data_IF_627284435058
#
_entry.id   IF_627284435058
#
_cell.length_a   1.000
_cell.length_b   1.000
_cell.length_c   1.000
_cell.angle_alpha   90.00
_cell.angle_beta   90.00
_cell.angle_gamma   90.00
#
_symmetry.space_group_name_H-M   'P 1'
#
loop_
_entity.id
_entity.type
_entity.pdbx_description
1 polymer ?
#
# COMPACT_ATOMS: atom_id res chain seq x y z
N UNK A 1 -30.15 2.17 -8.36
CA UNK A 1 -29.34 1.56 -7.17
C UNK A 1 -28.73 0.67 -7.45
N UNK A 2 -29.25 -0.56 -8.07
CA UNK A 2 -28.31 -1.66 -8.37
C UNK A 2 -27.48 -1.33 -9.46
N UNK A 3 -27.19 -0.31 -10.55
CA UNK A 3 -26.29 0.07 -11.63
C UNK A 3 -25.06 1.03 -11.17
N UNK A 4 -25.10 1.28 -10.22
CA UNK A 4 -24.19 2.03 -9.32
C UNK A 4 -23.05 1.07 -8.48
N UNK A 5 -23.74 0.38 -7.66
CA UNK A 5 -23.02 -0.81 -7.33
C UNK A 5 -22.15 -1.53 -8.01
N UNK A 6 -22.31 -2.25 -9.18
CA UNK A 6 -22.19 -3.25 -10.40
C UNK A 6 -20.85 -2.37 -11.15
N UNK A 7 -20.90 -0.68 -11.38
CA UNK A 7 -20.07 -0.31 -11.36
C UNK A 7 -18.56 0.22 -10.58
N UNK A 8 -19.27 -0.19 -9.18
CA UNK A 8 -17.69 0.14 -8.32
C UNK A 8 -17.46 -1.31 -8.26
N UNK A 9 -17.77 -1.92 -7.91
CA UNK A 9 -17.42 -3.20 -7.42
C UNK A 9 -16.49 -4.17 -8.89
N UNK A 10 -17.18 -3.61 -10.10
CA UNK A 10 -16.12 -4.01 -11.74
C UNK A 10 -15.65 -3.12 -12.08
N UNK A 11 -15.39 -2.05 -11.73
CA UNK A 11 -14.38 -0.75 -11.55
C UNK A 11 -13.06 -1.02 -10.66
N UNK A 12 -12.90 -2.30 -9.60
CA UNK A 12 -11.95 -2.24 -9.39
C UNK A 12 -11.63 -3.27 -9.41
N UNK A 13 -12.20 -4.16 -10.10
CA UNK A 13 -11.79 -5.97 -10.97
C UNK A 13 -11.08 -5.25 -12.50
N UNK A 14 -12.17 -3.91 -12.99
CA UNK A 14 -11.81 -3.89 -14.38
C UNK A 14 -10.83 -2.57 -14.58
N UNK A 15 -10.24 -1.98 -13.80
CA UNK A 15 -9.56 -1.08 -13.91
C UNK A 15 -8.36 -1.62 -14.07
N UNK A 16 -7.90 -3.01 -14.13
CA UNK A 16 -6.89 -3.62 -14.34
C UNK A 16 -6.90 -4.18 -15.87
N UNK A 17 -8.02 -3.85 -16.69
CA UNK A 17 -8.36 -4.50 -17.68
C UNK A 17 -7.72 -3.38 -18.94
N UNK A 18 -7.13 -2.16 -19.17
CA UNK A 18 -7.05 -1.40 -20.46
C UNK A 18 -5.77 -1.76 -20.52
N UNK A 19 -4.69 -2.63 -20.94
CA UNK A 19 -4.38 -3.04 -22.25
C UNK A 19 -3.05 -2.09 -23.01
N UNK A 20 -2.42 -2.54 -23.33
CA UNK A 20 -1.54 -2.45 -24.19
C UNK A 20 -0.79 -3.93 -24.43
N UNK A 21 -0.68 -4.42 -24.83
CA UNK A 21 -0.10 -5.88 -25.44
C UNK A 21 1.37 -5.77 -25.62
N UNK A 22 2.02 -5.87 -24.54
CA UNK A 22 3.80 -5.06 -25.02
C UNK A 22 4.35 -6.36 -25.09
N UNK A 23 4.08 -6.40 -27.25
CA UNK A 23 4.85 -6.67 -28.17
C UNK A 23 6.03 -6.17 -27.78
N UNK A 24 7.19 -7.33 -28.15
CA UNK A 24 8.78 -6.96 -27.45
C UNK A 24 8.93 -5.54 -27.36
N UNK A 25 9.80 -5.38 -26.14
CA UNK A 25 10.22 -4.60 -25.59
C UNK A 25 11.27 -4.24 -27.14
N UNK A 26 11.22 -2.86 -27.15
CA UNK A 26 12.19 -2.36 -28.08
C UNK A 26 13.83 -2.98 -28.09
N UNK A 27 13.97 -3.01 -29.34
CA UNK A 27 15.64 -3.73 -29.01
C UNK A 27 16.18 -2.44 -28.84
N UNK A 28 17.15 -1.82 -27.73
CA UNK A 28 17.63 -1.25 -26.90
C UNK A 28 18.79 -0.90 -28.27
N UNK A 29 18.73 0.77 -28.34
CA UNK A 29 19.85 0.83 -29.09
C UNK A 29 21.23 1.25 -28.62
N UNK A 30 22.07 0.15 -28.79
CA UNK A 30 23.50 -0.53 -28.32
C UNK A 30 24.07 1.09 -28.48
N UNK A 31 25.21 1.23 -27.45
CA UNK A 31 25.98 2.52 -28.04
C UNK A 31 26.49 1.98 -28.91
N UNK A 32 26.76 3.18 -30.38
CA UNK A 32 27.93 2.68 -31.81
C UNK A 32 29.02 2.84 -30.94
N UNK A 33 29.73 1.84 -31.46
CA UNK A 33 31.17 2.44 -30.57
C UNK A 33 32.12 3.30 -31.31
N UNK A 34 31.48 3.64 -32.26
CA UNK A 34 32.25 5.14 -32.98
C UNK A 34 31.36 6.34 -32.37
N UNK A 35 31.80 7.11 -31.92
CA UNK A 35 31.46 9.06 -31.36
C UNK A 35 32.02 9.17 -29.96
N UNK A 36 33.01 8.69 -29.33
CA UNK A 36 33.36 8.65 -27.90
C UNK A 36 33.67 10.14 -27.80
N UNK A 37 33.71 11.37 -28.28
CA UNK A 37 34.14 12.80 -27.69
C UNK A 37 32.79 14.14 -28.28
N UNK A 38 31.84 13.49 -28.46
CA UNK A 38 31.22 15.21 -28.55
C UNK A 38 30.13 14.78 -27.61
N UNK A 39 29.06 13.52 -26.77
CA UNK A 39 27.90 13.50 -26.39
C UNK A 39 28.53 13.14 -24.61
N UNK A 40 27.98 14.31 -23.99
CA UNK A 40 28.31 14.02 -22.57
C UNK A 40 26.96 13.45 -22.32
N UNK A 41 26.77 12.46 -20.84
CA UNK A 41 26.02 12.28 -20.57
C UNK A 41 25.48 12.69 -19.61
N UNK A 42 24.00 12.99 -19.52
CA UNK A 42 23.44 13.54 -18.21
C UNK A 42 22.50 12.98 -17.73
N UNK A 43 22.00 12.30 -16.68
CA UNK A 43 21.61 11.49 -15.69
C UNK A 43 20.35 12.84 -14.96
N UNK A 44 18.83 12.10 -14.98
CA UNK A 44 18.39 13.35 -14.04
C UNK A 44 17.10 12.21 -12.82
N UNK A 45 16.84 12.86 -11.81
CA UNK A 45 15.69 11.84 -11.47
C UNK A 45 14.96 12.57 -12.02
N UNK A 46 13.71 12.18 -12.35
CA UNK A 46 12.72 12.44 -12.61
C UNK A 46 11.46 11.85 -11.77
N UNK A 47 10.71 13.04 -11.22
CA UNK A 47 9.18 13.01 -10.68
C UNK A 47 8.02 13.50 -11.06
N UNK A 48 6.91 12.03 -11.32
CA UNK A 48 5.64 12.10 -11.32
C UNK A 48 5.22 12.10 -10.23
N UNK A 49 4.32 13.46 -10.01
CA UNK A 49 3.51 14.03 -8.50
C UNK A 49 2.07 12.83 -8.76
N UNK A 50 1.92 12.71 -7.83
CA UNK A 50 0.45 11.80 -6.99
C UNK A 50 -0.40 11.85 -7.91
N UNK A 51 -1.29 10.83 -8.52
CA UNK A 51 -2.13 11.41 -9.22
C UNK A 51 -3.63 10.66 -8.64
N UNK A 52 -4.82 10.52 -9.72
CA UNK A 52 -6.13 10.00 -9.08
C UNK A 52 -6.21 8.44 -8.58
N UNK A 53 -5.44 7.37 -9.40
CA UNK A 53 -5.05 6.23 -9.35
C UNK A 53 -5.07 5.76 -8.22
N UNK A 54 -5.54 4.80 -7.75
CA UNK A 54 -5.05 4.05 -6.45
C UNK A 54 -3.64 3.71 -5.84
N UNK A 55 -3.18 2.92 -7.22
CA UNK A 55 -1.44 2.61 -7.90
C UNK A 55 -0.76 4.30 -7.97
N UNK A 56 -0.83 5.33 -8.29
CA UNK A 56 -0.64 6.39 -7.93
C UNK A 56 -0.59 7.60 -7.37
N UNK A 57 -1.26 7.22 -6.18
CA UNK A 57 -1.52 8.13 -5.13
C UNK A 57 0.01 8.57 -4.53
N UNK A 58 1.00 8.14 -4.73
CA UNK A 58 2.35 7.77 -4.29
C UNK A 58 3.27 8.39 -5.17
N UNK A 59 2.75 9.19 -6.11
CA UNK A 59 3.90 9.68 -7.27
C UNK A 59 4.38 8.64 -7.95
N UNK A 60 5.48 8.80 -8.64
CA UNK A 60 6.13 8.12 -9.22
C UNK A 60 7.82 8.46 -9.46
N UNK A 61 9.11 7.73 -9.54
CA UNK A 61 10.16 8.02 -9.95
C UNK A 61 10.71 7.42 -11.25
N UNK A 62 11.81 7.92 -12.00
CA UNK A 62 12.23 7.28 -12.97
C UNK A 62 13.82 8.29 -12.82
N UNK A 63 14.61 7.39 -13.83
CA UNK A 63 15.87 7.63 -13.76
C UNK A 63 16.18 7.99 -15.38
N UNK A 64 16.55 9.48 -16.46
CA UNK A 64 16.11 9.69 -17.39
C UNK A 64 18.05 9.63 -17.64
N UNK A 65 18.37 9.35 -18.59
CA UNK A 65 19.65 9.35 -19.14
C UNK A 65 19.26 10.07 -20.58
N UNK A 66 20.20 11.09 -20.65
CA UNK A 66 20.42 11.62 -22.29
C UNK A 66 21.98 11.91 -22.86
N UNK A 67 22.08 10.84 -23.99
CA UNK A 67 23.23 11.23 -24.54
C UNK A 67 23.12 11.64 -26.12
N UNK A 68 23.43 12.49 -26.73
CA UNK A 68 23.40 12.62 -28.00
C UNK A 68 21.78 12.33 -28.53
N UNK A 69 21.81 11.85 -29.36
CA UNK A 69 20.26 11.16 -29.73
C UNK A 69 19.57 10.11 -28.80
N UNK A 70 20.17 9.76 -27.69
CA UNK A 70 19.52 8.99 -26.80
C UNK A 70 18.94 9.56 -25.87
N UNK A 71 17.37 9.66 -25.51
CA UNK A 71 16.57 10.72 -24.33
C UNK A 71 16.11 8.76 -24.13
N UNK A 72 16.21 8.36 -22.93
CA UNK A 72 15.32 7.20 -22.67
C UNK A 72 15.14 7.67 -20.68
N UNK A 73 14.39 7.11 -20.27
CA UNK A 73 13.67 7.13 -19.02
C UNK A 73 13.30 5.41 -18.37
N UNK A 74 14.15 5.20 -17.12
CA UNK A 74 14.25 4.00 -17.00
C UNK A 74 13.12 3.82 -15.76
N UNK A 75 12.23 2.78 -16.33
CA UNK A 75 11.33 2.72 -15.36
C UNK A 75 11.19 1.32 -14.29
N UNK A 76 11.14 1.70 -13.05
CA UNK A 76 11.50 0.63 -12.44
C UNK A 76 9.89 0.07 -11.60
N UNK A 77 8.67 0.59 -12.28
CA UNK A 77 7.20 0.21 -11.72
C UNK A 77 6.45 -0.99 -13.14
N UNK A 78 7.15 -1.17 -14.10
CA UNK A 78 6.63 -2.37 -15.15
C UNK A 78 6.31 -3.21 -14.86
N UNK A 79 5.06 -3.61 -15.12
CA UNK A 79 4.73 -5.25 -14.87
C UNK A 79 3.68 -5.25 -15.35
N UNK A 80 3.48 -6.96 -15.92
CA UNK A 80 2.12 -7.43 -16.47
C UNK A 80 1.13 -8.12 -15.98
N UNK A 81 -0.17 -7.35 -15.99
CA UNK A 81 -1.35 -7.85 -15.50
C UNK A 81 -1.64 -9.30 -15.97
N UNK A 82 -1.27 -9.39 -17.68
CA UNK A 82 -2.03 -10.67 -18.16
C UNK A 82 -0.65 -12.06 -17.70
N UNK A 83 0.13 -12.11 -17.34
CA UNK A 83 1.29 -12.74 -16.23
C UNK A 83 0.68 -14.29 -15.66
N UNK A 84 1.15 -15.28 -16.27
CA UNK A 84 0.17 -16.68 -15.47
C UNK A 84 0.24 -16.52 -14.02
N UNK A 85 -1.12 -16.87 -13.70
CA UNK A 85 -1.85 -16.63 -11.99
C UNK A 85 -1.06 -15.44 -11.53
N UNK A 86 -1.49 -13.99 -12.30
CA UNK A 86 -0.64 -12.56 -11.41
C UNK A 86 -1.57 -12.58 -10.44
N UNK A 87 -2.76 -12.20 -10.46
CA UNK A 87 -3.54 -12.34 -9.49
C UNK A 87 -3.21 -13.40 -7.83
N UNK A 88 -2.56 -14.65 -8.37
CA UNK A 88 -2.28 -15.67 -7.58
C UNK A 88 -0.94 -15.22 -6.58
N UNK A 89 0.07 -14.71 -7.52
CA UNK A 89 1.16 -14.38 -7.11
C UNK A 89 1.25 -13.03 -6.38
N UNK A 90 0.70 -12.28 -6.77
CA UNK A 90 0.30 -10.65 -6.23
C UNK A 90 -0.15 -10.85 -4.60
N UNK A 91 -1.02 -12.17 -4.61
CA UNK A 91 -1.81 -12.26 -3.51
C UNK A 91 -0.82 -13.12 -2.21
N UNK A 92 0.57 -13.60 -2.79
CA UNK A 92 1.28 -13.89 -2.39
C UNK A 92 2.70 -13.39 -1.91
N UNK A 93 2.47 -11.76 -2.83
CA UNK A 93 3.71 -11.08 -2.79
C UNK A 93 5.20 -11.43 -3.65
N UNK A 94 4.81 -12.13 -4.61
CA UNK A 94 5.74 -12.54 -5.87
C UNK A 94 5.29 -12.28 -7.14
N UNK A 95 4.58 -10.82 -7.37
CA UNK A 95 4.87 -10.10 -8.09
C UNK A 95 6.57 -9.98 -8.96
N UNK A 96 6.51 -10.34 -10.16
CA UNK A 96 7.97 -9.91 -10.38
C UNK A 96 7.52 -8.66 -11.20
N UNK A 97 8.42 -7.09 -11.13
CA UNK A 97 8.82 -6.07 -12.16
C UNK A 97 9.91 -6.21 -12.87
N UNK A 98 9.91 -4.90 -13.84
CA UNK A 98 10.79 -4.93 -14.65
C UNK A 98 11.53 -3.43 -14.61
N UNK A 99 12.51 -3.00 -14.97
CA UNK A 99 13.47 -2.21 -15.22
C UNK A 99 13.14 -1.81 -16.53
N UNK A 100 12.20 -0.75 -16.91
CA UNK A 100 12.07 -0.89 -18.44
C UNK A 100 12.62 0.15 -19.23
N UNK A 101 13.59 0.47 -20.29
CA UNK A 101 13.61 1.70 -20.99
C UNK A 101 12.93 2.16 -21.50
N UNK A 102 12.59 3.32 -21.38
CA UNK A 102 10.91 4.16 -22.11
C UNK A 102 11.76 5.38 -22.87
N UNK A 103 11.54 5.75 -24.13
CA UNK A 103 11.60 6.45 -24.88
C UNK A 103 10.84 7.64 -24.12
N UNK A 104 11.25 8.72 -24.41
CA UNK A 104 10.74 10.19 -23.67
C UNK A 104 9.27 10.18 -24.08
N UNK A 105 9.11 10.45 -24.90
CA UNK A 105 7.68 10.60 -25.60
C UNK A 105 6.32 9.74 -24.92
N UNK A 106 6.73 8.21 -25.08
CA UNK A 106 6.22 7.07 -24.02
C UNK A 106 5.99 7.60 -22.15
N UNK A 107 7.18 7.65 -22.21
CA UNK A 107 7.47 7.98 -20.91
C UNK A 107 6.21 9.01 -20.07
N UNK A 108 6.06 10.24 -21.03
CA UNK A 108 5.33 10.97 -20.93
C UNK A 108 3.88 10.99 -21.08
N UNK A 109 3.65 10.33 -21.72
CA UNK A 109 2.06 10.60 -22.29
C UNK A 109 1.58 9.81 -21.64
N UNK A 110 1.76 8.48 -20.97
CA UNK A 110 1.24 8.16 -20.00
C UNK A 110 0.49 9.14 -18.62
N UNK A 111 1.58 9.96 -18.46
CA UNK A 111 1.95 10.68 -17.29
C UNK A 111 1.13 12.08 -17.44
N UNK A 112 0.89 12.44 -18.78
CA UNK A 112 0.42 14.37 -18.99
C UNK A 112 -0.52 14.29 -18.05
N UNK A 113 -1.50 13.86 -17.44
CA UNK A 113 -2.35 14.79 -16.18
C UNK A 113 -1.77 14.90 -14.81
N UNK A 114 -0.28 14.42 -14.62
CA UNK A 114 0.68 15.03 -13.81
C UNK A 114 1.82 15.73 -13.86
N UNK A 115 1.92 16.53 -12.74
CA UNK A 115 3.38 17.66 -13.17
C UNK A 115 4.23 16.43 -13.24
N UNK A 116 5.24 16.84 -13.55
CA UNK A 116 6.68 16.45 -13.87
C UNK A 116 7.68 17.07 -13.66
N UNK A 117 8.65 16.76 -12.34
CA UNK A 117 9.29 17.40 -12.01
C UNK A 117 11.02 16.94 -12.67
N UNK A 118 11.71 17.61 -13.05
CA UNK A 118 13.15 16.67 -13.56
C UNK A 118 14.12 17.30 -12.57
N UNK A 119 15.40 16.81 -11.71
CA UNK A 119 16.26 17.35 -11.10
C UNK A 119 17.98 16.44 -11.94
N UNK A 120 18.28 17.29 -12.87
CA UNK A 120 19.27 17.01 -13.44
C UNK A 120 21.00 16.76 -12.15
N UNK A 121 21.51 15.87 -12.53
CA UNK A 121 22.56 15.45 -11.56
C UNK A 121 23.83 16.41 -11.62
N UNK A 122 24.55 16.68 -10.67
CA UNK A 122 25.65 17.44 -10.70
C UNK A 122 26.95 16.09 -10.85
N UNK A 123 26.92 15.26 -11.69
CA UNK A 123 27.75 14.29 -11.33
C UNK A 123 29.19 14.30 -12.64
N UNK A 124 29.99 13.88 -12.13
CA UNK A 124 31.08 13.88 -12.96
C UNK A 124 31.16 12.88 -14.09
N UNK A 125 31.46 12.87 -15.64
CA UNK A 125 31.43 12.47 -16.48
C UNK A 125 31.59 10.78 -16.31
N UNK A 126 32.59 10.10 -15.68
CA UNK A 126 33.22 9.25 -15.57
C UNK A 126 31.63 8.35 -14.66
N UNK A 127 31.14 8.75 -14.12
CA UNK A 127 30.60 8.65 -12.73
C UNK A 127 29.23 8.75 -13.59
N UNK A 128 28.24 9.52 -14.14
CA UNK A 128 27.23 9.57 -15.03
C UNK A 128 27.37 8.22 -16.13
N UNK A 129 28.56 8.05 -17.00
CA UNK A 129 28.80 7.34 -18.05
C UNK A 129 28.75 5.63 -17.07
N UNK A 130 29.05 5.59 -15.59
CA UNK A 130 28.79 4.21 -15.01
C UNK A 130 27.34 4.12 -14.75
N UNK A 131 26.52 5.24 -14.43
CA UNK A 131 25.32 5.12 -13.93
C UNK A 131 24.41 4.88 -15.41
N UNK A 132 24.61 5.09 -16.43
CA UNK A 132 23.95 4.62 -18.01
C UNK A 132 24.49 3.32 -18.11
N UNK A 133 25.93 3.12 -18.00
CA UNK A 133 26.16 1.58 -18.20
C UNK A 133 25.54 0.64 -17.21
N UNK A 134 25.58 0.82 -16.02
CA UNK A 134 24.69 0.14 -15.43
C UNK A 134 23.09 0.27 -15.32
N UNK A 135 22.28 1.22 -15.81
CA UNK A 135 21.05 1.31 -16.20
C UNK A 135 20.91 0.06 -17.68
N UNK A 136 21.82 0.38 -18.60
CA UNK A 136 21.71 -0.75 -19.99
C UNK A 136 21.66 -2.31 -19.48
N UNK A 137 22.73 -2.31 -18.57
CA UNK A 137 23.03 -3.70 -18.14
C UNK A 137 21.84 -3.96 -18.10
N UNK A 138 21.15 -3.13 -16.97
CA UNK A 138 20.05 -3.70 -15.97
C UNK A 138 18.62 -3.75 -16.60
N UNK A 139 18.56 -2.98 -17.57
CA UNK A 139 17.29 -3.22 -18.60
C UNK A 139 17.58 -4.61 -19.68
N UNK A 140 18.68 -5.16 -19.47
CA UNK A 140 18.59 -6.50 -20.51
C UNK A 140 18.08 -7.82 -20.25
N UNK A 141 17.30 -8.24 -20.84
CA UNK A 141 16.09 -9.26 -20.20
C UNK A 141 16.24 -10.21 -19.35
N UNK A 142 17.85 -10.60 -18.93
CA UNK A 142 18.57 -11.62 -17.78
C UNK A 142 18.29 -10.76 -16.57
N UNK A 143 18.63 -9.40 -17.00
CA UNK A 143 18.97 -8.62 -15.64
C UNK A 143 17.20 -7.74 -15.04
N UNK A 144 16.88 -7.50 -16.23
CA UNK A 144 15.58 -6.01 -15.52
C UNK A 144 14.69 -6.85 -14.46
N UNK A 145 13.90 -8.37 -14.50
CA UNK A 145 13.14 -8.72 -13.70
C UNK A 145 13.59 -7.88 -11.92
N UNK A 146 12.76 -8.23 -10.72
CA UNK A 146 13.00 -8.11 -9.73
C UNK A 146 11.33 -8.64 -9.12
N UNK A 147 11.66 -8.09 -7.55
CA UNK A 147 11.08 -8.76 -6.78
C UNK A 147 10.44 -7.19 -6.50
N UNK A 148 8.99 -6.65 -6.82
CA UNK A 148 9.06 -5.69 -6.47
C UNK A 148 8.59 -5.86 -4.71
N UNK A 149 8.92 -4.91 -3.77
CA UNK A 149 7.94 -4.61 -2.42
C UNK A 149 8.32 -3.41 -2.38
N UNK A 150 6.88 -3.00 -1.72
CA UNK A 150 6.52 -1.85 -1.64
C UNK A 150 7.12 -0.57 -0.68
N UNK A 151 7.78 -1.36 0.81
CA UNK A 151 8.84 -0.10 1.39
C UNK A 151 10.09 -0.07 0.85
N UNK A 152 10.75 -1.17 0.46
CA UNK A 152 12.47 -1.11 0.62
C UNK A 152 12.94 -1.51 -0.89
N UNK A 153 12.20 -2.12 -2.13
CA UNK A 153 12.53 -2.10 -3.32
C UNK A 153 11.21 -1.70 -4.29
N UNK A 154 11.15 -0.41 -4.25
CA UNK A 154 10.04 0.22 -5.68
C UNK A 154 10.85 1.00 -6.31
N UNK A 155 9.47 1.48 -7.26
CA UNK A 155 10.08 2.58 -8.34
C UNK A 155 10.57 3.69 -7.02
N UNK A 156 10.50 4.15 -6.24
CA UNK A 156 11.57 5.28 -5.43
C UNK A 156 13.09 4.89 -4.74
N UNK A 157 13.10 3.43 -4.25
CA UNK A 157 14.31 3.19 -3.78
C UNK A 157 15.18 2.61 -4.76
N UNK A 158 14.66 2.28 -5.90
CA UNK A 158 15.81 2.00 -6.47
C UNK A 158 16.39 3.15 -7.33
N UNK A 159 15.82 3.90 -7.90
CA UNK A 159 16.33 5.62 -8.52
C UNK A 159 17.22 5.67 -7.27
N UNK A 160 16.70 5.94 -5.72
CA UNK A 160 17.80 6.49 -4.76
C UNK A 160 19.44 5.49 -4.86
N UNK A 161 19.17 4.17 -4.72
CA UNK A 161 20.22 3.28 -4.55
C UNK A 161 21.33 3.72 -6.09
N UNK A 162 19.94 3.79 -6.87
CA UNK A 162 21.39 4.56 -8.26
C UNK A 162 22.00 5.44 -7.99
N UNK A 163 21.33 6.78 -8.00
CA UNK A 163 22.23 7.94 -7.18
C UNK A 163 22.45 7.60 -6.10
N UNK A 164 22.61 7.01 -4.82
CA UNK A 164 23.82 6.46 -3.72
C UNK A 164 25.11 6.02 -4.50
N UNK A 165 24.54 5.00 -5.36
CA UNK A 165 25.63 4.19 -6.16
C UNK A 165 26.97 5.24 -6.92
N UNK A 166 25.92 6.01 -7.76
CA UNK A 166 27.06 7.36 -8.60
C UNK A 166 27.35 8.52 -7.70
N UNK A 167 27.19 8.76 -6.39
CA UNK A 167 27.70 10.14 -6.00
C UNK A 167 28.63 9.30 -4.86
N UNK A 168 28.25 8.17 -4.32
CA UNK A 168 29.34 7.57 -2.97
C UNK A 168 29.53 7.61 -2.56
N UNK A 169 30.12 7.39 -1.29
CA UNK A 169 30.30 8.01 0.14
C UNK A 169 30.43 9.64 0.13
N UNK A 170 30.68 10.39 -0.70
CA UNK A 170 30.61 12.20 -0.68
C UNK A 170 28.73 12.28 -0.74
N UNK A 171 27.99 11.26 -0.57
CA UNK A 171 26.96 11.71 -1.17
C UNK A 171 25.99 12.19 0.58
N UNK A 172 25.41 13.71 0.81
CA UNK A 172 25.06 13.20 2.04
C UNK A 172 23.70 14.30 1.68
N UNK A 173 22.94 13.91 2.49
CA UNK A 173 21.79 14.29 2.71
C UNK A 173 21.57 15.02 3.55
N UNK A 174 20.10 16.26 3.30
CA UNK A 174 19.74 17.31 4.74
C UNK A 174 19.10 16.22 5.53
N UNK A 175 20.03 17.21 6.99
CA UNK A 175 19.69 16.36 8.08
C UNK A 175 17.43 16.50 8.10
N UNK A 176 17.13 15.35 8.40
CA UNK A 176 15.62 14.98 8.72
C UNK A 176 15.91 16.48 10.18
N UNK A 177 14.16 16.78 9.92
CA UNK A 177 13.53 17.46 11.04
C UNK A 177 13.44 16.93 12.64
N UNK A 178 13.69 17.36 13.25
CA UNK A 178 13.34 16.73 15.04
C UNK A 178 12.42 15.90 15.08
N UNK A 179 11.17 15.61 14.06
CA UNK A 179 10.18 14.72 14.32
C UNK A 179 10.39 13.69 13.81
N UNK A 180 10.23 12.57 14.82
CA UNK A 180 10.51 11.39 14.76
C UNK A 180 9.13 10.63 13.70
N UNK A 181 9.41 9.86 12.54
CA UNK A 181 8.14 10.12 11.81
C UNK A 181 8.11 8.30 11.31
N UNK A 182 7.23 7.57 10.93
CA UNK A 182 7.10 5.87 10.85
C UNK A 182 6.64 6.20 9.34
N UNK A 183 6.46 4.55 8.66
CA UNK A 183 5.66 4.48 7.64
C UNK A 183 4.72 4.84 7.81
N UNK A 184 4.13 4.62 8.25
CA UNK A 184 2.53 4.80 8.66
C UNK A 184 2.32 6.03 9.10
N UNK A 185 2.59 6.83 9.35
CA UNK A 185 2.34 8.60 9.13
C UNK A 185 2.88 8.91 8.09
N UNK A 186 3.66 8.71 7.17
CA UNK A 186 3.81 8.85 5.39
C UNK A 186 2.74 8.33 4.90
N UNK A 187 2.49 7.14 4.91
CA UNK A 187 1.27 6.73 4.55
C UNK A 187 0.14 7.19 4.49
N UNK A 188 -0.25 7.32 5.62
CA UNK A 188 -1.69 8.49 6.32
C UNK A 188 -1.66 9.80 5.60
N UNK A 189 -0.31 10.67 5.67
CA UNK A 189 -0.31 11.96 4.86
C UNK A 189 -0.77 11.74 3.62
N UNK A 190 -0.61 10.67 2.67
CA UNK A 190 -0.48 10.54 1.12
C UNK A 190 -1.97 10.02 1.00
N UNK A 191 -2.56 9.09 1.75
CA UNK A 191 -3.88 8.37 1.92
C UNK A 191 -4.84 9.62 2.89
N UNK A 192 -4.79 11.11 2.60
CA UNK A 192 -6.08 12.05 3.79
C UNK A 192 -7.14 11.67 2.75
N UNK A 193 -7.03 11.63 1.56
CA UNK A 193 -8.24 11.80 0.97
C UNK A 193 -9.08 10.65 0.57
N UNK A 194 -8.56 9.61 0.53
CA UNK A 194 -8.39 7.86 0.36
C UNK A 194 -8.78 7.34 1.80
N UNK A 195 -10.20 7.51 2.35
CA UNK A 195 -10.40 6.93 3.60
C UNK A 195 -9.96 5.45 3.92
N UNK A 196 -10.26 4.77 2.72
CA UNK A 196 -10.82 3.16 2.11
C UNK A 196 -10.09 2.58 2.23
N UNK A 197 -8.49 3.26 1.24
CA UNK A 197 -7.39 2.79 1.36
C UNK A 197 -6.55 2.80 2.41
N UNK A 198 -6.80 4.35 3.35
CA UNK A 198 -5.87 4.07 4.70
C UNK A 198 -6.47 2.56 5.72
N UNK A 199 -7.96 2.74 5.75
CA UNK A 199 -8.46 1.56 6.46
C UNK A 199 -7.94 0.43 5.76
N UNK A 200 -7.40 -0.27 4.57
CA UNK A 200 -7.20 -1.05 4.27
C UNK A 200 -5.59 -1.49 4.96
N UNK A 201 -4.50 -0.07 4.59
CA UNK A 201 -3.52 -0.14 5.03
C UNK A 201 -3.03 -0.64 5.87
N UNK A 202 -4.17 0.39 7.09
CA UNK A 202 -3.95 0.21 8.29
C UNK A 202 -4.67 -1.21 9.22
N UNK A 203 -5.29 -2.10 8.32
CA UNK A 203 -6.01 -3.58 8.50
C UNK A 203 -5.07 -4.21 8.39
N UNK A 204 -3.94 -4.30 6.75
CA UNK A 204 -2.99 -5.25 6.56
C UNK A 204 -2.32 -5.26 7.03
N UNK A 205 -1.52 -3.98 7.45
CA UNK A 205 0.25 -3.73 7.84
C UNK A 205 0.18 -3.79 9.22
N UNK A 206 1.17 -4.55 9.79
CA UNK A 206 1.24 -4.73 10.91
C UNK A 206 2.57 -3.68 11.61
N UNK A 207 2.96 -4.18 12.70
CA UNK A 207 3.58 -2.99 13.44
C UNK A 207 4.73 -2.42 12.97
N UNK A 208 5.77 -3.36 12.07
CA UNK A 208 6.84 -2.76 11.66
C UNK A 208 7.06 -1.59 11.26
N UNK A 209 5.52 -1.61 10.27
CA UNK A 209 5.87 0.30 9.95
C UNK A 209 5.13 0.97 10.30
N UNK A 210 5.40 0.72 11.99
CA UNK A 210 5.21 1.72 13.17
C UNK A 210 6.74 2.48 14.04
N UNK A 211 7.60 1.40 13.76
CA UNK A 211 8.74 1.78 13.59
C UNK A 211 9.35 3.45 13.69
N UNK A 212 9.94 4.08 14.01
CA UNK A 212 10.51 5.55 13.67
C UNK A 212 11.81 5.34 12.58
N UNK A 213 11.71 5.82 11.26
CA UNK A 213 12.64 5.99 10.23
C UNK A 213 13.98 6.61 10.45
N UNK A 214 14.82 5.68 9.99
CA UNK A 214 16.17 7.46 9.28
C UNK A 214 15.22 7.73 7.95
N UNK A 215 16.54 8.66 7.68
CA UNK A 215 16.38 9.50 6.75
C UNK A 215 16.38 8.69 5.25
N UNK A 216 17.31 7.98 5.24
CA UNK A 216 17.14 6.97 3.91
C UNK A 216 15.87 6.40 3.73
N UNK A 217 14.97 5.68 5.14
CA UNK A 217 13.90 4.84 5.01
C UNK A 217 12.61 5.50 4.32
N UNK A 218 12.69 7.25 4.88
CA UNK A 218 11.77 7.90 4.09
C UNK A 218 11.99 8.45 3.04
N UNK A 219 12.46 8.30 2.28
CA UNK A 219 12.47 8.16 0.60
C UNK A 219 11.96 7.06 -0.56
N UNK A 220 11.05 5.99 0.45
CA UNK A 220 10.92 5.01 -0.35
C UNK A 220 9.62 5.82 -0.89
N UNK A 221 9.00 6.70 -0.83
CA UNK A 221 7.89 7.08 -1.21
C UNK A 221 8.71 8.89 -2.45
N UNK A 222 8.48 8.76 -3.65
CA UNK A 222 8.70 9.55 -4.60
C UNK A 222 9.24 10.71 -4.61
N UNK A 223 7.86 11.33 -3.96
CA UNK A 223 8.09 12.94 -3.49
C UNK A 223 9.27 12.75 -2.29
N UNK A 224 9.39 11.95 -1.03
CA UNK A 224 10.20 12.16 -0.46
C UNK A 224 11.75 12.42 -1.01
N UNK A 225 12.04 11.14 -2.11
CA UNK A 225 13.15 11.25 -2.45
C UNK A 225 13.93 12.54 -3.36
N UNK A 226 12.60 12.97 -3.99
CA UNK A 226 12.80 14.33 -4.84
C UNK A 226 13.36 15.43 -4.38
N UNK A 227 12.23 15.56 -2.41
CA UNK A 227 12.95 16.66 -1.56
C UNK A 227 14.40 16.37 -1.24
N UNK A 228 14.41 15.15 -0.79
CA UNK A 228 15.82 14.77 -0.70
C UNK A 228 17.52 14.66 -1.14
N UNK A 229 17.12 14.65 -2.26
CA UNK A 229 17.96 14.78 -3.62
C UNK A 229 17.85 16.40 -4.12
N UNK A 230 16.83 17.34 -4.02
CA UNK A 230 17.01 18.72 -3.97
C UNK A 230 18.04 19.33 -3.06
N UNK A 231 18.11 18.88 -1.51
CA UNK A 231 19.00 19.25 -0.75
C UNK A 231 20.20 18.56 -0.54
N UNK A 232 20.44 17.26 -1.50
CA UNK A 232 21.28 16.60 -1.06
C UNK A 232 22.93 17.56 -1.63
N UNK A 233 23.88 17.19 -0.97
CA UNK A 233 24.84 17.63 -1.35
C UNK A 233 25.99 16.67 -1.90
N UNK A 234 27.42 16.98 -3.16
CA UNK A 234 28.03 15.68 -3.36
C UNK A 234 29.45 16.56 -3.15
N UNK A 235 30.87 16.14 -2.66
CA UNK A 235 32.23 16.66 -2.48
C UNK A 235 33.34 15.81 -3.69
N UNK A 236 33.50 16.35 -4.58
CA UNK A 236 34.38 16.08 -5.62
C UNK A 236 35.47 17.03 -5.03
N UNK A 237 36.48 16.38 -5.12
CA UNK A 237 38.18 16.70 -5.13
C UNK A 237 37.63 18.14 -4.15
N UNK A 238 37.56 17.53 -2.94
CA UNK A 238 37.51 18.71 -1.64
C UNK A 238 36.48 20.02 -1.68
N UNK A 239 35.91 19.53 -2.85
CA UNK A 239 34.51 20.54 -3.44
C UNK A 239 33.48 20.25 -3.04
N UNK A 240 32.62 20.85 -2.15
CA UNK A 240 31.50 20.53 -1.63
C UNK A 240 30.17 20.73 -2.62
N UNK A 241 29.43 20.61 -3.55
CA UNK A 241 28.47 20.54 -4.45
C UNK A 241 27.02 20.47 -4.29
N UNK A 242 25.69 21.38 -5.01
CA UNK A 242 24.64 20.95 -4.66
C UNK A 242 24.68 19.53 -5.63
N UNK A 243 24.14 18.00 -5.23
CA UNK A 243 23.85 16.72 -5.70
C UNK A 243 22.93 17.57 -7.61
N UNK A 244 21.91 18.44 -7.34
CA UNK A 244 21.29 18.96 -8.16
C UNK A 244 21.78 20.28 -8.95
N UNK A 245 22.29 19.83 -10.29
CA UNK A 245 22.42 20.84 -11.09
C UNK A 245 21.52 22.27 -11.63
N UNK A 246 20.61 21.47 -11.76
CA UNK A 246 19.54 22.27 -12.49
C UNK A 246 17.77 21.30 -12.24
N UNK A 247 16.70 22.52 -12.17
CA UNK A 247 15.39 21.43 -11.80
C UNK A 247 14.55 22.19 -12.81
N UNK A 248 14.04 21.37 -13.68
CA UNK A 248 12.79 21.75 -14.22
C UNK A 248 11.53 21.16 -14.08
N UNK A 249 10.50 22.18 -14.76
CA UNK A 249 8.97 21.40 -15.00
C UNK A 249 8.50 20.79 -15.97
N UNK A 250 8.87 20.22 -16.68
CA UNK A 250 8.74 19.69 -18.11
C UNK A 250 6.91 19.66 -18.37
N UNK A 251 6.57 19.34 -17.54
CA UNK A 251 4.81 19.07 -17.76
C UNK A 251 4.32 19.69 -16.16
N UNK A 252 3.91 21.54 -16.31
CA UNK A 252 3.85 21.99 -15.59
C UNK A 252 1.94 22.16 -15.21
N UNK A 253 1.86 20.95 -14.85
CA UNK A 253 -0.01 20.93 -14.92
C UNK A 253 -0.33 21.05 -12.90
N UNK A 254 -0.99 21.89 -12.42
CA UNK A 254 -1.33 22.10 -11.35
C UNK A 254 -1.74 20.65 -10.27
N UNK A 255 -1.64 20.58 -9.18
CA UNK A 255 -1.73 19.20 -8.90
C UNK A 255 -3.15 18.94 -8.46
N UNK A 256 -3.58 20.20 -8.58
CA UNK A 256 -5.08 20.24 -8.15
C UNK A 256 -6.60 19.71 -9.13
N UNK A 257 -5.85 19.00 -10.17
CA UNK A 257 -7.03 18.69 -10.98
C UNK A 257 -7.10 17.44 -11.18
N UNK A 258 -5.93 16.78 -10.17
CA UNK A 258 -5.59 15.18 -10.41
C UNK A 258 -5.66 14.50 -9.08
N UNK A 259 -5.99 14.89 -7.90
CA UNK A 259 -5.89 14.38 -6.72
C UNK A 259 -7.89 14.22 -6.58
N UNK A 260 -7.74 13.00 -5.91
CA UNK A 260 -9.14 12.63 -5.64
C UNK A 260 -9.96 13.76 -4.31
N UNK A 261 -11.15 14.38 -4.70
CA UNK A 261 -11.56 14.87 -3.43
C UNK A 261 -11.51 14.05 -2.44
N UNK A 262 -11.86 14.34 -1.64
CA UNK A 262 -11.58 13.77 -0.19
C UNK A 262 -12.67 12.95 -0.01
N UNK A 263 -13.13 11.82 0.68
CA UNK A 263 -13.68 10.61 1.01
C UNK A 263 -14.92 11.12 1.90
N UNK A 264 -16.13 11.83 0.96
CA UNK A 264 -17.09 12.65 1.91
C UNK A 264 -16.99 11.34 3.59
N UNK A 265 -17.46 11.82 4.23
CA UNK A 265 -17.50 11.43 6.05
C UNK A 265 -18.79 10.70 6.01
N UNK A 266 -19.64 10.99 5.09
CA UNK A 266 -20.77 10.04 5.39
C UNK A 266 -20.50 8.59 4.40
N UNK A 267 -19.27 8.55 3.86
CA UNK A 267 -19.02 7.50 3.04
C UNK A 267 -17.73 6.74 3.97
N UNK A 268 -16.85 7.44 4.59
CA UNK A 268 -15.72 7.12 5.24
C UNK A 268 -16.31 5.52 6.27
N UNK A 269 -15.13 4.77 6.23
CA UNK A 269 -15.09 3.61 7.07
C UNK A 269 -15.44 3.73 8.54
N UNK A 270 -15.31 4.91 9.07
CA UNK A 270 -15.65 5.77 10.50
C UNK A 270 -17.09 5.20 10.25
N UNK A 271 -17.87 5.83 9.66
CA UNK A 271 -19.11 6.41 9.27
C UNK A 271 -20.10 4.78 9.18
N UNK A 272 -19.59 4.37 8.29
CA UNK A 272 -20.34 2.55 7.83
C UNK A 272 -19.85 1.74 9.37
N UNK A 273 -18.64 2.13 9.97
CA UNK A 273 -18.26 1.00 10.71
C UNK A 273 -20.00 1.44 12.51
N UNK A 274 -19.35 3.24 12.63
CA UNK A 274 -20.87 3.28 13.26
C UNK A 274 -21.69 2.43 12.93
N UNK A 275 -22.61 2.71 11.65
CA UNK A 275 -23.98 2.34 11.41
C UNK A 275 -23.95 0.48 11.74
N UNK A 276 -22.93 -0.50 11.58
CA UNK A 276 -22.83 -1.63 11.48
C UNK A 276 -22.69 -1.68 13.41
N UNK A 277 -22.25 -0.95 13.54
CA UNK A 277 -22.33 -1.09 15.34
C UNK A 277 -24.26 -0.38 16.18
N UNK A 278 -24.38 0.51 15.31
CA UNK A 278 -25.96 1.39 15.85
C UNK A 278 -26.76 0.14 15.34
N UNK A 279 -26.44 -0.51 14.18
CA UNK A 279 -27.78 -2.06 13.61
C UNK A 279 -27.44 -2.91 14.53
N UNK A 280 -26.36 -3.30 14.78
CA UNK A 280 -25.91 -4.43 16.12
C UNK A 280 -26.73 -3.90 17.49
N UNK A 281 -26.40 -3.11 18.09
CA UNK A 281 -26.92 -2.47 19.32
C UNK A 281 -28.98 -2.97 19.02
N UNK A 282 -29.36 -2.57 17.88
CA UNK A 282 -30.93 -2.59 17.67
C UNK A 282 -31.10 -3.42 17.28
N UNK A 283 -30.20 -4.95 16.83
CA UNK A 283 -30.74 -5.79 16.90
C UNK A 283 -30.60 -6.81 18.08
N UNK A 284 -29.45 -6.43 18.71
CA UNK A 284 -29.15 -7.25 20.29
C UNK A 284 -30.44 -6.88 21.43
N UNK A 285 -30.59 -5.07 21.30
CA UNK A 285 -31.76 -5.23 21.94
C UNK A 285 -32.76 -6.19 21.53
N UNK A 286 -33.45 -5.55 20.68
CA UNK A 286 -34.26 -6.58 20.08
C UNK A 286 -34.20 -8.03 20.43
N UNK A 287 -33.46 -8.35 20.46
CA UNK A 287 -33.19 -10.20 20.51
C UNK A 287 -33.79 -10.31 22.27
N UNK A 288 -32.72 -9.70 22.74
CA UNK A 288 -32.52 -9.35 24.09
C UNK A 288 -34.44 -9.61 25.10
N UNK A 289 -35.08 -8.52 23.84
CA UNK A 289 -36.47 -8.71 24.29
C UNK A 289 -37.12 -9.35 24.38
N UNK A 290 -36.96 -10.36 22.64
CA UNK A 290 -37.47 -11.34 22.02
C UNK A 290 -37.10 -12.74 23.12
N UNK A 291 -36.01 -12.77 23.80
CA UNK A 291 -35.20 -13.91 24.06
C UNK A 291 -35.19 -15.19 22.94
N UNK A 292 -34.48 -14.42 21.48
CA UNK A 292 -34.30 -15.79 20.73
C UNK A 292 -33.38 -14.54 20.02
N UNK A 293 -32.47 -15.19 19.17
CA UNK A 293 -31.29 -14.89 18.61
C UNK A 293 -31.27 -14.57 17.30
N UNK A 294 -31.04 -13.49 16.77
CA UNK A 294 -31.24 -13.30 15.16
C UNK A 294 -30.08 -14.04 14.24
N UNK A 295 -29.97 -15.38 14.34
CA UNK A 295 -28.90 -16.11 13.63
C UNK A 295 -28.45 -15.62 12.50
N UNK A 296 -28.89 -15.11 11.34
CA UNK A 296 -29.06 -14.24 10.32
C UNK A 296 -28.12 -13.62 9.93
N UNK A 297 -28.49 -12.60 11.30
CA UNK A 297 -27.92 -11.58 11.21
C UNK A 297 -26.57 -11.68 11.72
N UNK A 298 -26.36 -12.68 13.19
CA UNK A 298 -24.82 -13.19 13.43
C UNK A 298 -24.17 -13.95 12.05
N UNK A 299 -24.81 -14.45 11.34
CA UNK A 299 -24.49 -14.87 10.03
C UNK A 299 -23.48 -14.29 8.92
N UNK A 300 -24.36 -13.16 9.11
CA UNK A 300 -23.95 -11.83 7.81
C UNK A 300 -22.40 -11.34 8.49
N UNK A 301 -22.54 -11.02 10.11
CA UNK A 301 -21.38 -9.97 10.62
C UNK A 301 -20.21 -11.22 10.65
N UNK A 302 -20.12 -12.33 11.17
CA UNK A 302 -19.36 -13.12 11.65
C UNK A 302 -18.84 -13.53 10.03
N UNK A 303 -19.81 -14.01 9.41
CA UNK A 303 -19.31 -14.43 7.98
C UNK A 303 -18.30 -13.68 7.08
N UNK A 304 -18.82 -12.09 7.53
CA UNK A 304 -18.19 -10.92 6.75
C UNK A 304 -16.54 -10.60 7.37
N UNK A 305 -16.93 -10.54 9.07
CA UNK A 305 -15.53 -10.53 9.86
C UNK A 305 -14.43 -11.80 9.30
N UNK A 306 -15.09 -13.06 9.29
CA UNK A 306 -14.22 -14.57 9.31
C UNK A 306 -13.53 -14.35 7.53
N UNK A 307 -14.27 -13.91 6.64
CA UNK A 307 -13.99 -13.77 5.15
C UNK A 307 -12.40 -12.86 5.20
N UNK A 308 -12.74 -11.52 5.95
CA UNK A 308 -11.75 -10.69 5.92
C UNK A 308 -10.35 -11.01 6.89
N UNK A 309 -10.60 -12.24 7.99
CA UNK A 309 -9.69 -12.53 8.65
C UNK A 309 -9.31 -14.08 8.31
N UNK A 310 -9.68 -14.49 7.48
CA UNK A 310 -8.65 -14.84 6.53
C UNK A 310 -7.77 -14.75 5.17
N UNK A 311 -8.06 -13.28 4.67
CA UNK A 311 -8.14 -12.87 3.98
C UNK A 311 -6.11 -12.29 4.84
N UNK A 312 -6.65 -11.84 6.04
CA UNK A 312 -5.52 -10.98 6.92
C UNK A 312 -4.68 -12.49 7.57
N UNK A 313 -4.95 -13.45 7.85
CA UNK A 313 -4.56 -14.97 8.13
C UNK A 313 -3.44 -15.20 7.05
N UNK A 314 -4.07 -15.53 5.46
CA UNK A 314 -2.90 -15.43 4.27
C UNK A 314 -1.80 -14.77 4.37
N UNK A 315 -2.40 -13.37 4.29
CA UNK A 315 -1.06 -12.44 4.32
C UNK A 315 -0.19 -12.18 5.29
N UNK A 316 -0.29 -12.71 6.59
CA UNK A 316 0.19 -12.92 7.75
C UNK A 316 1.17 -14.15 7.31
N UNK A 317 1.11 -15.50 7.25
CA UNK A 317 1.41 -16.67 7.59
C UNK A 317 1.98 -17.46 5.75
N UNK A 318 1.29 -17.07 5.09
CA UNK A 318 1.39 -17.61 3.50
C UNK A 318 2.39 -16.50 2.30
N UNK A 319 2.15 -15.18 2.73
CA UNK A 319 2.58 -14.27 2.00
C UNK A 319 3.86 -13.90 2.36
N UNK A 320 4.75 -13.80 1.23
CA UNK A 320 5.92 -12.55 1.23
C UNK A 320 5.88 -11.20 1.15
N UNK A 321 4.85 -10.58 1.10
CA UNK A 321 4.52 -9.25 1.54
C UNK A 321 5.73 -8.50 2.61
N UNK A 322 5.89 -7.57 2.26
CA UNK A 322 6.52 -6.44 3.70
C UNK A 322 5.77 -6.23 4.17
N UNK A 323 6.06 -6.30 6.05
CA UNK A 323 5.14 -5.36 7.00
C UNK A 323 4.20 -6.50 7.14
N UNK A 324 3.35 -7.30 6.53
CA UNK A 324 1.80 -8.16 7.09
C UNK A 324 1.95 -8.50 8.17
N UNK A 325 3.07 -8.85 8.96
CA UNK A 325 3.61 -9.65 10.03
C UNK A 325 4.62 -9.40 10.79
N UNK A 326 4.47 -9.22 12.29
CA UNK A 326 3.71 -9.32 13.03
C UNK A 326 2.50 -8.51 12.70
N UNK A 327 0.44 -8.89 13.12
CA UNK A 327 0.04 -7.76 12.90
C UNK A 327 -1.26 -8.14 13.95
N UNK A 328 -1.00 -7.32 14.71
CA UNK A 328 -2.24 -7.65 15.87
C UNK A 328 -3.89 -7.55 15.59
N UNK A 329 -4.21 -7.02 14.38
CA UNK A 329 -5.54 -7.28 13.64
C UNK A 329 -6.07 -8.76 13.61
N UNK A 330 -5.39 -9.71 13.60
CA UNK A 330 -5.69 -11.29 13.75
C UNK A 330 -6.43 -11.74 15.02
N UNK A 331 -5.70 -10.74 16.25
CA UNK A 331 -6.44 -11.13 17.06
C UNK A 331 -7.70 -10.61 17.38
N UNK A 332 -8.54 -9.56 16.45
CA UNK A 332 -10.28 -9.46 16.36
C UNK A 332 -11.12 -9.90 14.87
N UNK A 333 -10.17 -9.82 13.66
CA UNK A 333 -10.25 -10.64 12.73
C UNK A 333 -9.61 -11.50 12.08
N UNK A 334 -10.37 -12.77 12.68
CA UNK A 334 -9.94 -14.18 12.19
C UNK A 334 -10.75 -15.60 11.63
N UNK A 335 -9.89 -16.45 10.79
CA UNK A 335 -10.78 -17.20 10.22
C UNK A 335 -11.73 -18.24 11.28
N UNK A 336 -11.56 -18.07 12.34
CA UNK A 336 -12.63 -18.60 13.25
C UNK A 336 -14.20 -17.80 13.70
N UNK A 337 -14.02 -17.02 12.96
CA UNK A 337 -15.54 -16.05 13.41
C UNK A 337 -16.30 -16.87 11.54
N UNK A 338 -15.48 -16.90 10.99
CA UNK A 338 -16.68 -18.59 11.07
C UNK A 338 -17.43 -19.76 11.10
N UNK A 339 -17.08 -19.88 12.34
CA UNK A 339 -17.23 -20.86 12.91
C UNK A 339 -18.55 -20.43 13.75
N UNK A 340 -18.36 -19.21 14.13
CA UNK A 340 -19.23 -18.50 14.99
C UNK A 340 -20.43 -18.04 14.05
N UNK A 341 -20.39 -17.97 13.07
CA UNK A 341 -21.28 -17.57 11.88
C UNK A 341 -22.26 -19.31 11.96
N UNK A 342 -21.93 -20.25 11.42
CA UNK A 342 -22.12 -22.10 10.94
C UNK A 342 -22.80 -22.56 12.81
N UNK A 343 -22.00 -22.70 13.45
CA UNK A 343 -22.20 -23.41 14.97
C UNK A 343 -23.70 -22.99 15.48
N UNK A 344 -23.89 -21.87 15.84
CA UNK A 344 -25.46 -22.07 15.68
C UNK A 344 -26.42 -22.19 15.21
N UNK A 345 -26.47 -22.64 13.83
CA UNK A 345 -27.26 -23.31 13.23
C UNK A 345 -27.91 -24.33 13.79
N UNK A 346 -26.74 -25.62 14.12
CA UNK A 346 -26.70 -26.96 15.00
C UNK A 346 -27.14 -27.26 15.66
N UNK A 347 -28.55 -27.83 16.75
CA UNK A 347 -28.33 -27.99 18.05
C UNK A 347 -27.35 -29.09 18.52
N UNK A 348 -26.55 -29.71 17.90
CA UNK A 348 -25.44 -30.32 18.69
C UNK A 348 -24.00 -29.50 19.00
N UNK A 349 -23.91 -28.42 18.44
CA UNK A 349 -22.86 -27.44 18.66
C UNK A 349 -23.28 -26.62 18.88
N UNK A 350 -24.43 -26.10 19.23
CA UNK A 350 -24.55 -24.59 20.42
C UNK A 350 -23.74 -24.32 21.21
N UNK A 351 -23.37 -25.03 22.19
CA UNK A 351 -23.01 -25.25 23.40
C UNK A 351 -21.67 -24.68 22.92
N UNK A 352 -20.61 -25.62 22.16
CA UNK A 352 -19.51 -25.44 21.55
C UNK A 352 -19.53 -23.56 20.93
N UNK A 353 -20.91 -23.29 20.37
CA UNK A 353 -20.49 -22.29 19.79
C UNK A 353 -20.58 -20.51 21.20
N UNK A 354 -21.35 -21.65 22.31
CA UNK A 354 -21.77 -20.00 23.39
C UNK A 354 -19.78 -19.85 23.87
N UNK A 355 -19.38 -21.39 23.97
CA UNK A 355 -18.16 -20.72 24.69
C UNK A 355 -17.21 -20.13 23.24
N UNK A 356 -17.28 -20.41 22.00
CA UNK A 356 -16.31 -19.83 20.93
C UNK A 356 -17.00 -18.55 20.92
N UNK A 357 -18.10 -17.82 21.58
CA UNK A 357 -18.50 -16.66 21.38
C UNK A 357 -17.82 -15.83 22.24
N UNK A 358 -17.81 -16.68 23.63
CA UNK A 358 -17.01 -16.63 25.03
C UNK A 358 -15.88 -15.74 24.76
N UNK A 359 -14.78 -16.78 24.23
CA UNK A 359 -13.81 -16.75 24.52
C UNK A 359 -13.36 -15.16 23.10
N UNK A 360 -14.43 -15.21 22.45
CA UNK A 360 -14.15 -14.22 20.85
C UNK A 360 -14.49 -12.57 22.02
N UNK A 361 -15.39 -12.45 22.55
CA UNK A 361 -16.04 -11.30 23.62
C UNK A 361 -14.69 -10.89 24.22
N UNK A 362 -14.10 -12.14 25.10
CA UNK A 362 -13.35 -11.68 26.15
C UNK A 362 -11.75 -11.74 25.54
N UNK A 363 -11.44 -12.80 24.27
CA UNK A 363 -10.51 -12.05 23.55
C UNK A 363 -10.31 -10.31 22.51
N UNK A 364 -11.34 -10.14 22.26
CA UNK A 364 -11.10 -8.60 21.69
C UNK A 364 -11.57 -7.56 22.32
N UNK A 365 -12.51 -7.81 23.79
CA UNK A 365 -12.44 -6.72 24.85
C UNK A 365 -11.26 -6.38 25.39
N UNK A 366 -10.13 -7.75 25.83
CA UNK A 366 -8.91 -7.23 26.28
C UNK A 366 -8.00 -6.70 25.25
N UNK A 367 -8.32 -7.21 24.10
CA UNK A 367 -7.67 -6.16 23.16
C UNK A 367 -7.68 -4.99 23.08
N UNK A 368 -9.47 -4.30 22.78
CA UNK A 368 -9.41 -3.07 23.17
C UNK A 368 -8.91 -2.16 24.52
N UNK A 369 -8.92 -3.26 25.41
CA UNK A 369 -8.40 -2.31 26.49
C UNK A 369 -7.24 -2.64 26.33
N UNK A 370 -6.15 -3.05 25.95
CA UNK A 370 -4.77 -2.88 25.96
C UNK A 370 -4.33 -2.42 24.72
N UNK A 371 -5.38 -1.52 24.21
CA UNK A 371 -4.77 -0.74 22.77
C UNK A 371 -3.99 0.31 22.84
N UNK A 372 -3.95 1.38 24.21
CA UNK A 372 -3.02 2.38 24.06
C UNK A 372 -2.17 1.64 24.13
N UNK A 373 -1.23 0.68 24.92
CA UNK A 373 0.15 -0.01 25.01
C UNK A 373 0.74 -1.01 24.28
N UNK A 374 -0.19 -1.09 23.33
CA UNK A 374 0.48 -1.73 21.98
C UNK A 374 1.08 -1.28 20.85
N UNK A 375 2.18 -1.71 20.24
CA UNK A 375 2.55 -0.89 19.17
C UNK A 375 2.24 -0.52 17.84
N UNK A 376 1.22 -1.27 17.63
CA UNK A 376 0.40 -1.03 16.19
C UNK A 376 -0.72 -0.16 16.20
N UNK A 377 -0.45 1.10 15.66
CA UNK A 377 -1.49 2.08 15.23
C UNK A 377 -2.34 1.49 14.80
N UNK A 378 -3.74 1.39 14.92
CA UNK A 378 -5.03 1.25 14.47
C UNK A 378 -5.73 2.41 13.64
N UNK A 379 -6.70 1.69 12.84
CA UNK A 379 -8.02 2.48 12.49
C UNK A 379 -8.51 3.68 13.67
N UNK A 380 -9.26 4.24 13.92
CA UNK A 380 -10.46 4.92 14.50
C UNK A 380 -11.61 3.88 14.44
N UNK A 381 -11.97 3.52 13.21
CA UNK A 381 -12.76 2.23 12.66
C UNK A 381 -13.21 1.02 13.15
N UNK A 382 -12.13 1.01 13.76
CA UNK A 382 -11.99 -0.69 14.31
C UNK A 382 -12.43 -0.61 15.36
N UNK A 383 -12.71 0.22 15.99
CA UNK A 383 -13.50 0.43 17.35
C UNK A 383 -15.14 -0.22 17.54
N UNK A 384 -15.67 0.67 16.55
CA UNK A 384 -17.33 0.32 16.51
C UNK A 384 -17.35 -1.04 15.93
N UNK A 385 -16.79 -1.17 14.74
CA UNK A 385 -16.62 -2.70 14.47
C UNK A 385 -15.83 -3.92 15.43
N UNK A 386 -15.16 -3.99 16.39
CA UNK A 386 -14.90 -4.87 17.52
C UNK A 386 -15.48 -5.17 18.27
N UNK A 387 -16.66 -3.71 19.06
CA UNK A 387 -17.36 -3.45 19.75
C UNK A 387 -18.70 -3.67 18.71
N UNK A 388 -19.28 -4.27 18.22
CA UNK A 388 -20.48 -5.05 17.21
C UNK A 388 -19.69 -6.45 17.22
N UNK A 389 -18.82 -6.66 17.47
CA UNK A 389 -18.48 -8.17 17.50
C UNK A 389 -18.33 -8.67 19.04
N UNK A 390 -18.04 -7.61 19.68
CA UNK A 390 -18.09 -8.55 21.40
C UNK A 390 -19.57 -8.13 21.72
N UNK A 391 -20.73 -7.39 21.36
CA UNK A 391 -21.81 -7.13 21.50
C UNK A 391 -22.72 -8.35 20.80
N UNK A 392 -22.57 -9.16 20.10
CA UNK A 392 -23.12 -9.94 19.19
C UNK A 392 -22.24 -11.13 20.02
N UNK A 393 -21.19 -11.12 20.36
CA UNK A 393 -20.99 -12.27 21.05
C UNK A 393 -21.52 -12.97 22.82
N UNK A 394 -21.32 -11.31 23.19
CA UNK A 394 -22.16 -11.41 24.67
C UNK A 394 -23.68 -11.90 24.73
N UNK A 395 -24.73 -11.08 23.62
CA UNK A 395 -25.52 -11.46 23.24
C UNK A 395 -25.65 -12.68 23.20
N UNK A 396 -25.54 -13.52 22.14
CA UNK A 396 -25.20 -15.31 22.05
C UNK A 396 -24.99 -15.78 23.37
N UNK A 397 -23.67 -15.47 24.01
CA UNK A 397 -23.76 -15.97 25.68
C UNK A 397 -24.84 -16.16 26.83
N UNK A 398 -25.32 -14.52 26.92
CA UNK A 398 -26.42 -14.66 27.52
C UNK A 398 -27.70 -15.63 27.64
N UNK A 399 -28.39 -15.59 26.39
CA UNK A 399 -29.46 -15.73 25.69
C UNK A 399 -28.80 -17.40 25.77
N UNK A 400 -28.16 -17.70 24.92
CA UNK A 400 -27.73 -19.15 24.85
C UNK A 400 -27.72 -19.94 26.05
N UNK A 401 -27.54 -19.35 27.50
CA UNK A 401 -27.25 -19.58 28.70
C UNK A 401 -28.94 -19.75 29.58
N UNK A 402 -29.62 -18.62 29.35
CA UNK A 402 -31.26 -19.12 29.35
C UNK A 402 -32.15 -20.35 28.96
N UNK A 403 -31.33 -20.38 27.68
CA UNK A 403 -32.02 -21.91 27.16
C UNK A 403 -32.30 -23.01 27.87
N UNK A 404 -30.56 -22.97 28.12
CA UNK A 404 -30.06 -24.44 29.09
C UNK A 404 -31.02 -24.16 30.51
N UNK A 405 -31.26 -23.29 30.79
CA UNK A 405 -32.51 -23.12 32.37
C UNK A 405 -33.21 -23.11 31.81
N UNK A 406 -34.23 -24.57 32.10
CA UNK A 406 -35.39 -24.84 31.89
C UNK A 406 -36.61 -24.35 32.49
N UNK A 407 -37.55 -23.52 32.32
CA UNK A 407 -38.40 -23.02 32.66
C UNK A 407 -38.79 -22.84 33.92
N UNK A 408 -38.11 -22.19 35.20
CA UNK A 408 -38.32 -21.89 36.09
C UNK A 408 -40.11 -21.91 36.47
N UNK A 409 -40.87 -22.97 36.79
CA UNK A 409 -41.97 -22.79 37.05
C UNK A 409 -42.17 -21.96 38.27
N UNK A 410 -42.96 -21.02 37.74
CA UNK A 410 -43.93 -19.96 38.76
C UNK A 410 -44.96 -20.42 38.82
#
# INVERSE_FOLDING_TARGET
MQRLLTKYYVTVLCALCATGTLDAAPELPMPAEAQEQEDSVHVSLVTFYPGSEPHNIWGHSEIRVQQGPIDLYFNYGVFDFQAPAFMWRFMLGETDYICAPVPRFYATIGMEERRMVEQELNLPQDRAIAVRDFLWNNALPENRTYRYKFLSDNCSTRPRDIIEMAAGESLQYPAMGDTAVTYRDILAHYCRNYAWEKFGIDLVLGWDIDTVLDQRATMFIPMLLMDAVAGATITTDSVTMPLVKATTVPIDKSTNGNVRPPTPWYLSPLTVAILVLALTLLVSGRDWRRHDVSRWFDTLLFTTGGLAGCILFFLIFFSTHEATSPNINIAWLHPLLLLLAVLPWFKKTRNAARWLHALNALVVALLMLAWPWQPQVGNIAFFPLMTALVMRSITNVWLGSQSTRGPTRR
#
